data_IF_743823482222
#
_entry.id   IF_743823482222
#
_cell.length_a   1.000
_cell.length_b   1.000
_cell.length_c   1.000
_cell.angle_alpha   90.00
_cell.angle_beta   90.00
_cell.angle_gamma   90.00
#
_symmetry.space_group_name_H-M   'P 1'
#
loop_
_entity.id
_entity.type
_entity.pdbx_description
1 polymer ?
#
# COMPACT_ATOMS: atom_id res chain seq x y z
N UNK A 1 -5.82 26.95 26.61
CA UNK A 1 -5.23 25.67 25.58
C UNK A 1 -6.42 25.03 25.40
N UNK A 2 -7.42 25.99 24.14
CA UNK A 2 -8.60 25.01 23.50
C UNK A 2 -8.62 23.47 23.11
N UNK A 3 -9.90 23.71 22.67
CA UNK A 3 -9.65 21.58 22.18
C UNK A 3 -9.37 21.66 20.83
N UNK A 4 -9.23 22.77 20.36
CA UNK A 4 -9.02 22.50 19.08
C UNK A 4 -7.36 23.00 18.39
N UNK A 5 -7.00 22.74 17.19
CA UNK A 5 -5.19 23.26 16.97
C UNK A 5 -6.08 24.29 15.64
N UNK A 6 -4.96 25.15 15.31
CA UNK A 6 -5.86 25.86 14.28
C UNK A 6 -4.27 26.24 13.73
N UNK A 7 -4.56 26.68 12.10
CA UNK A 7 -3.40 27.63 10.80
C UNK A 7 -3.73 28.57 11.48
N UNK A 8 -2.60 29.11 11.39
CA UNK A 8 -2.67 30.98 11.10
C UNK A 8 -3.98 31.62 10.34
N UNK A 9 -4.55 30.97 9.19
CA UNK A 9 -5.25 31.59 8.68
C UNK A 9 -6.83 31.10 9.07
N UNK A 10 -7.04 29.83 10.18
CA UNK A 10 -8.13 30.10 11.12
C UNK A 10 -8.13 31.24 12.28
N UNK A 11 -6.50 31.24 12.74
CA UNK A 11 -6.77 31.63 13.94
C UNK A 11 -7.17 33.60 13.08
N UNK A 12 -6.74 33.86 12.03
CA UNK A 12 -6.95 34.95 11.84
C UNK A 12 -8.79 35.48 11.56
N UNK A 13 -9.30 34.23 10.97
CA UNK A 13 -10.90 34.22 11.04
C UNK A 13 -11.54 34.11 11.94
N UNK A 14 -10.97 33.62 13.40
CA UNK A 14 -11.52 33.75 14.43
C UNK A 14 -11.31 35.17 15.07
N UNK A 15 -10.53 35.68 14.79
CA UNK A 15 -10.53 37.15 15.60
C UNK A 15 -11.35 37.37 14.87
N UNK A 16 -11.46 38.06 13.48
CA UNK A 16 -12.57 38.62 12.83
C UNK A 16 -14.18 38.13 13.33
N UNK A 17 -14.53 37.02 13.02
CA UNK A 17 -15.55 36.60 13.74
C UNK A 17 -15.87 36.78 15.40
N UNK A 18 -14.93 36.97 15.74
CA UNK A 18 -14.98 37.35 17.45
C UNK A 18 -15.40 38.99 17.34
N UNK A 19 -14.84 39.33 16.75
CA UNK A 19 -14.81 41.37 16.32
C UNK A 19 -16.02 41.37 15.94
N UNK A 20 -16.70 40.83 15.06
CA UNK A 20 -17.66 41.16 14.40
C UNK A 20 -18.87 41.00 15.16
N UNK A 21 -18.67 39.78 16.00
CA UNK A 21 -19.66 39.41 17.57
C UNK A 21 -19.45 40.22 18.66
N UNK A 22 -18.72 40.64 18.65
CA UNK A 22 -18.34 41.74 20.04
C UNK A 22 -19.31 43.37 19.33
N UNK A 23 -18.53 43.21 18.38
CA UNK A 23 -19.54 44.58 17.55
C UNK A 23 -20.90 44.88 17.62
N UNK A 24 -21.09 43.37 17.16
CA UNK A 24 -23.18 43.66 16.89
C UNK A 24 -23.35 43.03 18.56
N UNK A 25 -22.54 42.88 19.17
CA UNK A 25 -23.41 42.97 20.97
C UNK A 25 -23.48 44.24 21.18
N UNK A 26 -22.07 44.93 20.95
CA UNK A 26 -22.12 46.61 21.50
C UNK A 26 -23.51 47.23 21.41
N UNK A 27 -23.81 47.42 19.50
CA UNK A 27 -24.83 47.52 19.17
C UNK A 27 -25.79 47.36 19.21
N UNK A 28 -26.38 46.03 19.97
CA UNK A 28 -27.26 45.29 20.38
C UNK A 28 -27.84 45.71 22.00
N UNK A 29 -26.87 46.15 22.66
CA UNK A 29 -26.79 46.41 23.94
C UNK A 29 -26.72 48.10 24.01
N UNK A 30 -26.54 49.19 22.83
CA UNK A 30 -26.36 50.24 23.04
C UNK A 30 -27.68 50.61 23.56
N UNK A 31 -27.52 51.64 24.99
CA UNK A 31 -28.98 51.86 25.74
C UNK A 31 -29.67 52.74 24.64
N UNK A 32 -29.05 53.87 23.94
CA UNK A 32 -30.20 54.71 23.19
C UNK A 32 -30.70 54.05 22.05
N UNK A 33 -30.05 53.07 21.33
CA UNK A 33 -30.36 52.38 20.08
C UNK A 33 -31.70 51.48 20.15
N UNK A 34 -31.02 50.81 21.79
CA UNK A 34 -32.42 49.60 22.29
C UNK A 34 -33.79 50.54 21.99
N UNK A 35 -33.59 51.84 23.13
CA UNK A 35 -34.70 52.71 23.04
C UNK A 35 -35.17 53.34 21.97
N UNK A 36 -34.67 52.99 21.04
CA UNK A 36 -35.24 54.04 19.58
C UNK A 36 -36.00 52.83 18.91
N UNK A 37 -35.50 51.43 19.24
CA UNK A 37 -35.66 50.31 18.63
C UNK A 37 -37.52 49.71 19.30
N UNK A 38 -36.91 49.77 20.92
CA UNK A 38 -38.27 49.81 21.36
C UNK A 38 -39.46 50.38 20.98
N UNK A 39 -39.23 51.93 21.09
CA UNK A 39 -40.17 52.93 20.58
C UNK A 39 -40.61 52.44 19.35
N UNK A 40 -40.13 52.20 18.72
CA UNK A 40 -40.46 52.46 17.12
C UNK A 40 -41.03 50.62 16.39
N UNK A 41 -41.02 49.81 17.69
CA UNK A 41 -41.65 48.92 17.76
C UNK A 41 -42.91 48.81 18.68
N UNK A 42 -42.91 49.60 19.44
CA UNK A 42 -44.19 49.87 20.29
C UNK A 42 -45.08 50.88 18.89
N UNK A 43 -44.76 51.81 18.89
CA UNK A 43 -44.92 52.56 18.03
C UNK A 43 -46.07 51.82 16.54
N UNK A 44 -45.09 51.16 15.80
CA UNK A 44 -45.54 49.80 15.11
C UNK A 44 -46.75 48.96 14.86
N UNK A 45 -46.50 48.49 16.74
CA UNK A 45 -47.73 47.44 17.61
C UNK A 45 -49.06 48.66 17.64
N UNK A 46 -48.62 49.88 18.05
CA UNK A 46 -49.58 50.72 18.31
C UNK A 46 -50.76 51.00 17.37
N UNK A 47 -49.59 51.13 15.43
CA UNK A 47 -50.54 51.44 14.68
C UNK A 47 -51.37 50.30 14.06
N UNK A 48 -50.79 49.40 13.97
CA UNK A 48 -51.15 47.88 13.61
C UNK A 48 -52.47 47.83 14.21
N UNK A 49 -52.83 48.00 15.56
CA UNK A 49 -53.83 48.19 16.54
C UNK A 49 -55.08 48.93 16.14
N UNK A 50 -54.61 50.26 15.93
CA UNK A 50 -55.47 50.92 15.59
C UNK A 50 -55.82 50.90 14.08
N UNK A 51 -55.16 50.72 13.27
CA UNK A 51 -55.55 50.36 11.70
C UNK A 51 -56.62 49.14 12.15
N UNK A 52 -56.39 48.00 12.65
CA UNK A 52 -56.85 46.83 12.95
C UNK A 52 -58.32 47.00 13.66
N UNK A 53 -58.67 48.11 14.66
CA UNK A 53 -60.01 48.82 15.17
C UNK A 53 -60.48 49.85 14.03
N UNK A 54 -60.33 50.12 12.85
CA UNK A 54 -60.78 50.47 11.81
C UNK A 54 -61.69 49.75 10.55
N UNK A 55 -61.40 48.82 11.32
CA UNK A 55 -61.36 47.25 10.19
C UNK A 55 -60.46 47.50 9.07
N UNK A 56 -59.57 47.51 9.08
CA UNK A 56 -58.22 47.20 8.09
C UNK A 56 -57.84 46.32 8.21
N UNK A 57 -58.36 45.45 8.77
CA UNK A 57 -56.83 44.26 9.18
C UNK A 57 -56.63 43.33 8.42
N UNK A 58 -57.24 43.22 7.56
CA UNK A 58 -56.91 42.48 5.56
C UNK A 58 -55.96 43.37 5.22
N UNK A 59 -55.96 44.54 4.95
CA UNK A 59 -54.85 45.18 4.53
C UNK A 59 -53.68 45.21 5.39
N UNK A 60 -53.59 45.24 6.30
CA UNK A 60 -52.64 44.93 7.31
C UNK A 60 -51.89 43.43 6.62
N UNK A 61 -52.61 42.54 6.98
CA UNK A 61 -52.37 41.05 6.68
C UNK A 61 -51.43 40.84 5.57
N UNK A 62 -52.32 41.49 4.54
CA UNK A 62 -51.74 41.78 2.85
C UNK A 62 -50.44 42.45 2.60
N UNK A 63 -50.24 43.55 3.67
CA UNK A 63 -49.06 44.78 3.50
C UNK A 63 -48.02 43.41 4.32
N UNK A 64 -48.12 42.99 5.06
CA UNK A 64 -47.20 42.21 5.84
C UNK A 64 -46.68 41.38 5.20
N UNK A 65 -47.37 40.29 4.29
CA UNK A 65 -47.21 39.69 3.08
C UNK A 65 -46.50 40.45 2.21
N UNK A 66 -47.24 40.97 1.54
CA UNK A 66 -45.91 41.96 0.82
C UNK A 66 -44.43 42.10 1.03
N UNK A 67 -44.70 43.02 2.17
CA UNK A 67 -43.10 42.93 2.82
C UNK A 67 -42.40 41.74 2.74
N UNK A 68 -42.41 40.73 3.28
CA UNK A 68 -42.05 39.78 3.17
C UNK A 68 -41.71 38.98 1.67
N UNK A 69 -42.22 39.05 0.65
CA UNK A 69 -42.30 38.75 -1.03
C UNK A 69 -40.73 40.37 -1.64
N UNK A 70 -41.30 41.40 -0.65
CA UNK A 70 -40.15 42.31 -1.48
C UNK A 70 -39.29 43.28 -0.83
N UNK A 71 -37.52 42.65 -1.18
CA UNK A 71 -36.54 43.05 -0.93
C UNK A 71 -36.39 44.50 -0.77
N UNK A 72 -36.77 45.60 0.16
CA UNK A 72 -36.46 46.99 -0.24
C UNK A 72 -35.12 47.65 -0.19
N UNK A 73 -35.34 48.13 -1.56
CA UNK A 73 -33.69 48.82 -2.25
C UNK A 73 -33.20 49.93 -0.54
N UNK A 74 -31.83 49.63 -0.08
CA UNK A 74 -31.50 51.04 0.90
C UNK A 74 -31.28 51.75 -0.07
N UNK A 75 -30.99 52.89 0.48
CA UNK A 75 -31.02 54.48 -0.32
C UNK A 75 -29.41 54.56 -0.40
N UNK A 76 -28.73 53.94 0.64
CA UNK A 76 -27.22 53.42 0.77
C UNK A 76 -26.44 51.78 0.70
N UNK A 77 -26.00 51.60 0.18
CA UNK A 77 -25.59 50.03 -0.27
C UNK A 77 -24.20 50.14 0.66
N UNK A 78 -23.92 49.46 1.62
CA UNK A 78 -22.73 49.22 2.04
C UNK A 78 -21.38 48.84 1.44
N UNK A 79 -20.30 50.09 1.89
CA UNK A 79 -19.45 49.71 1.10
C UNK A 79 -18.20 48.62 1.69
N UNK A 80 -18.29 47.51 0.74
CA UNK A 80 -17.00 46.27 1.04
C UNK A 80 -15.50 46.83 2.01
N UNK A 81 -15.18 46.36 2.49
CA UNK A 81 -13.44 46.33 3.09
C UNK A 81 -12.86 45.50 2.63
N UNK A 82 -11.27 45.37 2.36
CA UNK A 82 -10.68 44.27 1.68
C UNK A 82 -10.33 43.12 3.05
N UNK A 83 -10.52 41.78 2.31
CA UNK A 83 -9.96 41.13 3.71
C UNK A 83 -8.93 41.19 4.93
N UNK A 84 -8.00 42.00 4.30
CA UNK A 84 -6.47 42.03 4.84
C UNK A 84 -6.78 43.53 5.67
N UNK A 85 -7.61 44.40 5.02
CA UNK A 85 -8.15 45.37 6.41
C UNK A 85 -8.70 45.00 7.48
N UNK A 86 -9.72 44.08 7.17
CA UNK A 86 -10.41 43.85 7.96
C UNK A 86 -9.41 42.70 9.04
N UNK A 87 -8.97 42.08 8.83
CA UNK A 87 -7.90 41.28 9.81
C UNK A 87 -7.08 42.11 10.26
N UNK A 88 -6.18 43.08 9.54
CA UNK A 88 -5.83 44.35 10.49
C UNK A 88 -6.25 44.85 11.47
N UNK A 89 -7.53 45.27 11.28
CA UNK A 89 -8.66 45.61 12.14
C UNK A 89 -8.40 44.95 13.83
N UNK A 90 -9.08 43.59 13.34
CA UNK A 90 -9.23 42.55 14.12
C UNK A 90 -7.89 42.37 15.16
N UNK A 91 -6.35 41.91 14.85
CA UNK A 91 -5.53 42.34 14.93
C UNK A 91 -5.22 43.41 16.04
N UNK A 92 -5.64 44.49 15.88
CA UNK A 92 -5.62 45.59 16.80
C UNK A 92 -6.36 45.68 17.57
N UNK A 93 -7.33 45.04 17.61
CA UNK A 93 -8.84 45.07 19.32
C UNK A 93 -8.29 43.91 19.31
N UNK A 94 -7.13 42.42 18.99
CA UNK A 94 -7.26 41.46 19.61
C UNK A 94 -5.87 41.14 19.82
N UNK A 95 -5.18 41.38 21.03
CA UNK A 95 -3.78 40.91 20.94
C UNK A 95 -3.78 39.27 21.77
N UNK A 96 -4.45 38.87 22.40
CA UNK A 96 -4.81 37.75 22.94
C UNK A 96 -5.06 36.46 21.27
N UNK A 97 -4.73 35.26 21.70
CA UNK A 97 -5.25 34.15 20.67
C UNK A 97 -6.53 33.96 20.86
N UNK A 98 -7.53 33.97 19.93
CA UNK A 98 -8.95 33.75 19.73
C UNK A 98 -9.17 32.39 19.46
N UNK A 99 -9.82 31.69 20.58
CA UNK A 99 -9.99 30.63 19.99
C UNK A 99 -12.21 30.26 19.71
N UNK A 100 -12.41 29.23 18.99
CA UNK A 100 -13.48 29.09 18.40
C UNK A 100 -14.75 28.98 20.07
N UNK A 101 -14.20 28.57 21.11
CA UNK A 101 -14.84 29.03 22.43
C UNK A 101 -14.90 30.35 23.03
N UNK A 102 -13.93 31.24 22.52
CA UNK A 102 -14.62 33.18 22.75
C UNK A 102 -15.36 33.30 22.35
N UNK A 103 -16.57 32.78 21.09
CA UNK A 103 -17.26 33.34 20.38
C UNK A 103 -18.17 32.68 20.21
N UNK A 104 -18.14 31.38 20.43
CA UNK A 104 -19.31 30.17 20.28
C UNK A 104 -19.41 29.75 21.74
N UNK A 105 -20.92 29.38 21.89
CA UNK A 105 -21.15 28.57 23.00
C UNK A 105 -21.23 27.22 23.04
N UNK A 106 -21.14 26.09 23.91
CA UNK A 106 -21.08 25.14 24.08
C UNK A 106 -22.21 24.55 22.95
N UNK A 107 -23.30 24.82 23.29
CA UNK A 107 -24.67 24.39 22.59
C UNK A 107 -24.54 24.32 20.81
N UNK A 108 -24.01 25.78 20.57
CA UNK A 108 -23.70 25.38 19.33
C UNK A 108 -22.48 25.00 18.96
N UNK A 109 -21.18 24.55 19.43
CA UNK A 109 -19.99 23.93 18.98
C UNK A 109 -20.56 22.67 19.43
N UNK A 110 -21.52 21.87 19.76
CA UNK A 110 -22.26 20.51 20.13
C UNK A 110 -23.33 20.33 18.65
N UNK A 111 -23.82 21.55 18.37
CA UNK A 111 -25.00 21.30 17.14
C UNK A 111 -23.99 21.03 15.48
N UNK A 112 -22.79 22.05 15.49
CA UNK A 112 -22.22 21.57 14.27
C UNK A 112 -20.97 20.18 14.53
N UNK A 113 -21.21 19.37 15.46
CA UNK A 113 -20.94 17.47 15.52
C UNK A 113 -22.04 17.40 15.46
N UNK A 114 -23.31 17.64 16.12
CA UNK A 114 -24.55 16.83 15.61
C UNK A 114 -24.92 16.69 14.09
N UNK A 115 -24.91 17.69 13.29
CA UNK A 115 -24.44 17.91 11.87
C UNK A 115 -24.24 17.44 11.06
N UNK A 116 -22.45 17.07 11.47
CA UNK A 116 -21.41 16.15 11.00
C UNK A 116 -21.87 14.64 10.89
N UNK A 117 -22.64 14.25 12.64
CA UNK A 117 -23.26 12.77 12.30
C UNK A 117 -24.67 12.83 11.39
N UNK A 118 -25.07 13.86 11.25
CA UNK A 118 -26.57 13.55 10.45
C UNK A 118 -26.02 13.47 8.94
N UNK A 119 -24.67 13.91 8.70
CA UNK A 119 -24.01 14.20 7.14
C UNK A 119 -23.52 12.39 7.07
N UNK A 120 -22.83 12.34 8.17
CA UNK A 120 -22.34 10.62 8.24
C UNK A 120 -23.49 9.54 7.94
N UNK A 121 -24.67 9.92 8.87
CA UNK A 121 -25.77 8.81 8.74
C UNK A 121 -26.14 8.88 6.87
N UNK A 122 -26.35 10.54 6.60
CA UNK A 122 -26.94 10.12 5.32
C UNK A 122 -25.96 9.29 4.21
N UNK A 123 -24.50 9.48 4.32
CA UNK A 123 -23.48 8.55 3.64
C UNK A 123 -23.44 7.26 3.92
N UNK A 124 -24.30 6.77 5.35
CA UNK A 124 -24.62 5.43 5.57
C UNK A 124 -25.87 5.06 4.93
N UNK A 125 -26.78 5.65 5.02
CA UNK A 125 -27.97 5.32 4.80
C UNK A 125 -27.78 5.36 3.05
N UNK A 126 -27.26 5.61 2.52
CA UNK A 126 -27.10 6.05 0.88
C UNK A 126 -26.11 4.87 0.32
N UNK A 127 -24.81 4.34 1.12
CA UNK A 127 -24.06 3.23 0.88
C UNK A 127 -24.45 1.70 1.78
N UNK A 128 -25.23 1.59 2.34
CA UNK A 128 -26.34 0.24 2.95
C UNK A 128 -26.18 -0.85 1.81
N UNK A 129 -25.89 -1.86 2.28
CA UNK A 129 -25.83 -2.89 1.69
C UNK A 129 -26.96 -3.72 1.94
N UNK A 130 -27.43 -3.13 3.05
CA UNK A 130 -28.71 -3.78 3.86
C UNK A 130 -30.21 -4.04 2.58
N UNK A 131 -30.33 -3.74 1.44
CA UNK A 131 -31.31 -3.65 0.61
C UNK A 131 -31.17 -5.40 -0.02
N UNK A 132 -32.33 -5.66 -0.74
CA UNK A 132 -32.41 -7.15 -0.93
C UNK A 132 -31.60 -7.21 -2.07
N UNK A 133 -31.09 -6.61 -3.21
CA UNK A 133 -30.23 -6.61 -4.34
C UNK A 133 -28.89 -7.07 -3.77
N UNK A 134 -27.98 -5.72 -2.89
CA UNK A 134 -26.91 -6.19 -2.77
C UNK A 134 -26.78 -7.37 -1.37
N UNK A 135 -27.79 -7.70 -0.54
CA UNK A 135 -27.53 -8.94 0.31
C UNK A 135 -28.23 -10.38 -0.83
N UNK A 136 -28.35 -10.42 -1.74
CA UNK A 136 -28.77 -11.27 -3.12
C UNK A 136 -27.24 -11.37 -3.74
N UNK A 137 -26.67 -10.37 -4.03
CA UNK A 137 -25.29 -10.69 -4.71
C UNK A 137 -24.47 -10.99 -3.50
N UNK A 138 -24.03 -10.15 -2.44
CA UNK A 138 -23.13 -10.80 -1.48
C UNK A 138 -23.50 -11.72 -1.23
N UNK A 139 -24.82 -12.93 -1.24
CA UNK A 139 -24.73 -13.80 -0.48
C UNK A 139 -24.15 -14.71 -2.00
N UNK A 140 -24.53 -14.83 -3.54
CA UNK A 140 -23.80 -15.19 -4.45
C UNK A 140 -22.26 -15.16 -4.39
N UNK A 141 -22.06 -13.98 -4.01
CA UNK A 141 -20.13 -13.37 -3.86
C UNK A 141 -20.13 -14.34 -2.77
N UNK A 142 -19.99 -14.39 -2.06
CA UNK A 142 -20.11 -15.36 -0.83
C UNK A 142 -20.09 -16.75 -1.22
N UNK A 143 -20.77 -17.78 -1.65
CA UNK A 143 -21.46 -18.90 -2.21
C UNK A 143 -20.06 -19.49 -2.83
N UNK A 144 -19.89 -17.93 -4.05
CA UNK A 144 -18.76 -18.13 -5.08
C UNK A 144 -17.62 -18.41 -4.70
N UNK A 145 -17.17 -17.38 -3.93
CA UNK A 145 -15.25 -17.16 -3.52
C UNK A 145 -15.36 -18.40 -2.33
N UNK A 146 -16.46 -18.83 -1.60
CA UNK A 146 -15.74 -19.95 -0.58
C UNK A 146 -15.68 -21.24 -1.57
N UNK A 147 -16.46 -21.38 -2.34
CA UNK A 147 -16.61 -22.44 -3.26
C UNK A 147 -15.03 -22.53 -3.56
N UNK A 148 -14.62 -21.48 -4.73
CA UNK A 148 -13.35 -21.55 -5.24
C UNK A 148 -12.40 -21.63 -3.90
N UNK A 149 -12.00 -21.09 -3.12
CA UNK A 149 -11.43 -21.58 -1.95
C UNK A 149 -11.39 -23.02 -1.28
N UNK A 150 -12.48 -23.62 -1.33
CA UNK A 150 -12.53 -25.26 -1.28
C UNK A 150 -12.56 -25.82 -1.97
N UNK A 151 -12.29 -25.51 -3.06
CA UNK A 151 -11.90 -26.22 -4.32
C UNK A 151 -10.08 -26.21 -5.12
N UNK A 152 -9.47 -25.01 -4.38
CA UNK A 152 -8.07 -25.11 -3.98
C UNK A 152 -7.26 -26.01 -3.94
N UNK A 153 -7.63 -26.55 -2.76
CA UNK A 153 -6.46 -27.84 -2.36
C UNK A 153 -6.46 -29.02 -3.34
N UNK A 154 -7.79 -29.24 -4.01
CA UNK A 154 -8.17 -29.97 -4.85
C UNK A 154 -6.89 -29.83 -6.36
N UNK A 155 -7.87 -28.21 -6.55
CA UNK A 155 -6.91 -27.97 -7.89
C UNK A 155 -5.20 -27.69 -7.72
N UNK A 156 -4.80 -27.34 -6.63
CA UNK A 156 -3.51 -26.94 -5.99
C UNK A 156 -2.43 -28.34 -6.19
N UNK A 157 -3.35 -29.38 -5.34
CA UNK A 157 -2.34 -30.85 -5.70
C UNK A 157 -2.60 -31.28 -6.91
N UNK A 158 -3.12 -31.31 -7.95
CA UNK A 158 -2.85 -31.50 -9.19
C UNK A 158 -1.56 -31.00 -9.93
N UNK A 159 -1.20 -29.93 -9.74
CA UNK A 159 -0.29 -29.39 -9.95
C UNK A 159 0.88 -28.79 -9.12
N UNK A 160 1.09 -30.38 -8.17
CA UNK A 160 1.53 -30.77 -7.24
C UNK A 160 2.24 -29.87 -6.37
N UNK A 161 1.33 -28.44 -5.56
CA UNK A 161 1.52 -27.85 -4.63
C UNK A 161 2.41 -28.40 -3.40
N UNK A 162 3.35 -27.63 -2.83
CA UNK A 162 3.68 -27.90 -1.42
C UNK A 162 4.28 -29.23 -1.68
N UNK A 163 4.65 -30.40 -2.89
CA UNK A 163 5.27 -31.31 -3.06
C UNK A 163 6.80 -30.93 -3.38
N UNK A 164 7.81 -32.09 -2.45
CA UNK A 164 8.92 -32.25 -2.82
C UNK A 164 9.19 -33.00 -4.54
N UNK A 165 10.22 -32.92 -5.00
CA UNK A 165 10.54 -33.45 -6.32
C UNK A 165 10.95 -34.53 -6.01
N UNK A 166 10.96 -36.09 -6.44
CA UNK A 166 11.72 -37.07 -6.96
C UNK A 166 13.33 -37.09 -7.19
N UNK A 167 14.33 -37.52 -6.19
CA UNK A 167 15.45 -37.50 -7.00
C UNK A 167 16.08 -38.10 -8.08
N UNK A 168 15.44 -39.43 -8.89
CA UNK A 168 14.82 -40.10 -9.43
C UNK A 168 14.95 -39.74 -10.77
N UNK A 169 14.36 -38.48 -10.62
CA UNK A 169 13.65 -37.92 -11.84
C UNK A 169 14.54 -36.86 -12.37
N UNK A 170 15.95 -36.53 -12.02
CA UNK A 170 17.05 -36.27 -11.96
C UNK A 170 18.05 -36.70 -12.42
N UNK A 171 19.01 -35.81 -12.67
CA UNK A 171 20.56 -36.09 -13.33
C UNK A 171 21.18 -36.17 -12.30
N UNK A 172 22.40 -36.70 -12.02
CA UNK A 172 23.77 -36.57 -10.73
C UNK A 172 24.64 -35.07 -11.23
N UNK A 173 24.66 -34.76 -10.64
CA UNK A 173 25.57 -33.47 -10.65
C UNK A 173 26.72 -33.62 -11.17
N UNK A 174 27.06 -34.74 -11.55
CA UNK A 174 28.89 -35.26 -12.32
C UNK A 174 27.96 -35.82 -13.76
N UNK A 175 26.80 -35.77 -14.27
CA UNK A 175 26.32 -36.14 -15.50
C UNK A 175 27.01 -35.80 -16.80
N UNK A 176 27.05 -37.24 -17.43
CA UNK A 176 28.47 -36.27 -18.67
C UNK A 176 28.01 -35.87 -19.91
N UNK A 177 26.07 -35.10 -19.66
CA UNK A 177 25.34 -34.58 -20.75
C UNK A 177 25.70 -32.77 -20.24
N UNK A 178 25.27 -33.10 -18.26
CA UNK A 178 25.73 -31.40 -17.93
C UNK A 178 26.78 -30.88 -18.10
N UNK A 179 28.24 -32.06 -17.91
CA UNK A 179 29.06 -31.60 -18.23
C UNK A 179 29.70 -31.14 -19.61
N UNK A 180 29.11 -31.82 -20.65
CA UNK A 180 29.15 -31.22 -21.72
C UNK A 180 28.83 -30.23 -21.95
N UNK A 181 26.96 -29.92 -21.74
CA UNK A 181 26.73 -28.62 -22.21
C UNK A 181 27.28 -27.80 -21.43
N UNK A 182 27.99 -27.69 -20.55
CA UNK A 182 28.50 -26.62 -19.69
C UNK A 182 29.86 -26.06 -20.22
N UNK A 183 30.88 -27.59 -21.20
CA UNK A 183 32.44 -27.47 -21.84
C UNK A 183 31.60 -26.64 -23.08
N UNK A 184 31.02 -27.06 -23.47
CA UNK A 184 30.38 -26.30 -25.16
C UNK A 184 30.18 -25.07 -25.04
N UNK A 185 29.32 -24.56 -23.38
CA UNK A 185 28.73 -23.36 -23.68
C UNK A 185 30.09 -22.02 -23.42
N UNK A 186 30.71 -22.75 -23.09
CA UNK A 186 32.04 -22.01 -22.22
C UNK A 186 32.78 -21.87 -23.62
N UNK A 187 33.06 -22.91 -24.18
CA UNK A 187 33.76 -22.45 -25.42
C UNK A 187 33.12 -21.95 -26.68
N UNK A 188 31.78 -22.00 -26.37
CA UNK A 188 31.46 -21.17 -27.63
C UNK A 188 31.17 -19.59 -27.00
N UNK A 189 31.08 -19.24 -25.37
CA UNK A 189 31.65 -17.80 -25.07
C UNK A 189 32.83 -16.97 -25.24
N UNK A 190 33.74 -18.48 -25.16
CA UNK A 190 35.09 -17.62 -25.56
C UNK A 190 35.38 -17.48 -26.94
N UNK A 191 34.72 -18.58 -27.64
CA UNK A 191 35.31 -18.29 -29.44
C UNK A 191 34.66 -17.08 -29.81
N UNK A 192 33.94 -16.78 -29.28
CA UNK A 192 32.73 -15.32 -29.61
C UNK A 192 32.86 -13.98 -29.44
N UNK A 193 33.83 -14.19 -28.03
CA UNK A 193 34.48 -13.52 -27.39
C UNK A 193 35.85 -12.85 -27.88
N UNK A 194 36.70 -13.80 -27.87
CA UNK A 194 38.11 -13.59 -28.81
C UNK A 194 38.30 -13.35 -30.02
N UNK A 195 37.15 -13.28 -31.36
CA UNK A 195 37.07 -12.85 -31.92
C UNK A 195 36.71 -11.06 -32.38
N UNK A 196 37.13 -10.36 -31.15
CA UNK A 196 36.57 -8.95 -30.99
C UNK A 196 37.82 -8.14 -29.72
N UNK A 197 38.34 -9.12 -28.59
CA UNK A 197 38.97 -9.39 -27.18
C UNK A 197 39.92 -9.99 -27.20
N UNK A 198 41.39 -9.70 -26.39
CA UNK A 198 42.23 -10.72 -26.36
C UNK A 198 42.51 -11.52 -25.43
N UNK A 199 42.71 -12.21 -25.29
CA UNK A 199 42.92 -13.59 -24.46
C UNK A 199 43.21 -12.62 -22.73
N UNK A 200 42.94 -13.19 -21.65
CA UNK A 200 42.87 -12.72 -20.64
C UNK A 200 42.35 -13.39 -19.53
N UNK A 201 42.43 -13.15 -17.91
CA UNK A 201 42.12 -13.95 -16.75
C UNK A 201 40.76 -14.18 -16.98
N UNK A 202 39.78 -13.16 -17.95
CA UNK A 202 38.72 -13.64 -17.96
C UNK A 202 38.32 -15.16 -18.83
N UNK A 203 39.77 -15.97 -19.75
CA UNK A 203 39.26 -17.34 -19.62
C UNK A 203 39.66 -18.14 -18.88
N UNK A 204 40.45 -17.69 -17.89
CA UNK A 204 40.68 -18.88 -16.64
C UNK A 204 39.28 -18.73 -15.79
N UNK A 205 39.03 -17.39 -15.90
CA UNK A 205 37.66 -17.32 -14.82
C UNK A 205 36.14 -18.43 -15.54
N UNK A 206 36.27 -18.89 -17.34
CA UNK A 206 35.42 -20.19 -17.54
C UNK A 206 35.54 -21.11 -17.58
N UNK A 207 36.65 -21.54 -16.99
CA UNK A 207 37.19 -22.87 -16.58
C UNK A 207 37.70 -23.55 -15.43
N UNK A 208 37.69 -22.22 -14.48
CA UNK A 208 38.02 -22.58 -13.36
C UNK A 208 36.82 -23.01 -12.80
N UNK A 209 37.33 -24.17 -11.52
CA UNK A 209 36.18 -24.61 -10.96
C UNK A 209 35.43 -23.19 -9.56
N UNK A 210 34.31 -23.19 -9.44
CA UNK A 210 33.61 -21.58 -8.59
C UNK A 210 34.18 -21.79 -7.16
N UNK A 211 34.48 -20.93 -6.41
CA UNK A 211 34.95 -21.10 -4.80
C UNK A 211 34.31 -21.08 -4.30
N UNK A 212 32.86 -21.51 -4.36
CA UNK A 212 31.93 -21.54 -3.50
C UNK A 212 31.74 -23.27 -3.63
N UNK A 213 31.77 -23.74 -4.71
CA UNK A 213 31.80 -25.47 -4.54
C UNK A 213 33.23 -26.61 -3.89
N UNK A 214 34.10 -25.45 -3.18
CA UNK A 214 35.55 -25.90 -2.66
C UNK A 214 35.25 -26.32 -1.34
N UNK A 215 34.69 -27.50 -0.61
CA UNK A 215 34.91 -27.71 0.94
C UNK A 215 35.90 -27.79 1.61
N UNK A 216 36.92 -28.04 0.97
CA UNK A 216 38.35 -28.59 1.44
C UNK A 216 38.74 -27.29 2.62
N UNK A 217 38.99 -27.51 3.59
CA UNK A 217 39.57 -26.70 4.56
C UNK A 217 38.30 -25.95 5.62
N UNK A 218 37.32 -26.49 5.18
CA UNK A 218 35.96 -25.50 5.64
C UNK A 218 35.88 -25.68 7.46
N UNK A 219 36.18 -27.41 7.72
CA UNK A 219 36.21 -27.71 8.83
C UNK A 219 37.01 -26.93 9.71
N UNK A 220 38.18 -26.96 9.04
CA UNK A 220 39.22 -25.83 10.16
C UNK A 220 39.27 -24.49 10.34
N UNK A 221 38.44 -24.05 9.79
CA UNK A 221 37.92 -22.50 10.03
C UNK A 221 36.48 -23.06 11.12
N UNK A 222 36.08 -24.38 11.49
CA UNK A 222 34.47 -24.16 12.09
C UNK A 222 33.50 -24.21 11.19
N UNK A 223 33.44 -23.88 9.96
CA UNK A 223 32.58 -24.14 9.36
C UNK A 223 32.39 -25.70 8.79
N UNK A 224 30.87 -26.31 8.91
CA UNK A 224 30.37 -27.58 8.64
C UNK A 224 29.16 -26.93 8.05
N UNK A 225 30.26 -27.69 6.50
CA UNK A 225 29.71 -27.28 5.26
C UNK A 225 28.65 -28.69 4.25
N UNK A 226 28.58 -29.77 5.47
CA UNK A 226 27.37 -30.89 5.81
C UNK A 226 28.07 -31.67 4.19
N UNK A 227 29.35 -31.68 3.59
CA UNK A 227 29.35 -32.60 2.49
C UNK A 227 28.82 -32.15 1.40
N UNK A 228 27.88 -33.16 1.21
CA UNK A 228 26.52 -33.04 -0.22
C UNK A 228 25.93 -31.93 -0.39
N UNK A 229 25.52 -31.11 1.21
CA UNK A 229 25.00 -30.07 1.47
C UNK A 229 25.72 -28.73 1.83
N UNK A 230 26.58 -28.95 0.34
CA UNK A 230 27.35 -27.14 0.86
C UNK A 230 27.02 -26.00 -0.06
N UNK A 231 25.86 -26.49 -0.63
CA UNK A 231 25.02 -25.56 -1.46
C UNK A 231 24.26 -24.84 -0.51
N UNK A 232 23.53 -25.70 0.56
CA UNK A 232 23.00 -24.76 1.55
C UNK A 232 23.59 -23.33 2.43
N UNK A 233 24.93 -24.08 2.67
CA UNK A 233 25.91 -23.36 3.45
C UNK A 233 26.36 -22.08 2.60
N UNK A 234 26.30 -21.60 1.51
CA UNK A 234 26.76 -20.89 0.45
C UNK A 234 26.15 -20.24 -0.40
N UNK A 235 26.26 -18.65 -0.71
CA UNK A 235 25.44 -17.52 -1.21
C UNK A 235 25.65 -17.79 -2.67
N UNK A 236 26.72 -18.63 -3.17
CA UNK A 236 27.43 -18.72 -4.58
C UNK A 236 26.24 -19.46 -5.13
N UNK A 237 25.73 -20.68 -4.29
CA UNK A 237 24.34 -21.59 -5.29
C UNK A 237 23.41 -21.18 -4.63
N UNK A 238 22.75 -19.68 -4.17
CA UNK A 238 21.50 -19.24 -3.97
C UNK A 238 21.16 -18.66 -5.34
N UNK A 239 19.96 -18.73 -5.85
CA UNK A 239 19.38 -18.63 -7.04
C UNK A 239 19.49 -16.97 -7.43
N UNK A 240 19.18 -15.88 -6.00
CA UNK A 240 19.44 -14.81 -6.51
C UNK A 240 20.16 -14.22 -5.66
N UNK A 241 20.43 -14.52 -4.57
CA UNK A 241 21.92 -13.76 -3.85
C UNK A 241 23.68 -14.45 -4.48
N UNK A 242 23.19 -15.33 -5.48
CA UNK A 242 24.75 -15.49 -6.17
C UNK A 242 24.69 -15.18 -7.08
N UNK A 243 23.73 -14.60 -7.96
CA UNK A 243 24.31 -13.40 -8.45
C UNK A 243 24.99 -12.12 -8.29
N UNK A 244 25.20 -11.55 -6.75
CA UNK A 244 25.83 -11.03 -6.07
C UNK A 244 27.22 -11.84 -5.88
N UNK A 245 27.41 -12.74 -4.88
CA UNK A 245 27.84 -12.94 -4.00
C UNK A 245 28.59 -14.19 -4.74
N UNK A 246 28.10 -14.65 -5.41
CA UNK A 246 28.64 -15.66 -6.71
C UNK A 246 29.06 -15.50 -7.60
N UNK A 247 29.20 -14.49 -8.24
CA UNK A 247 29.61 -13.27 -9.46
C UNK A 247 31.15 -12.73 -8.64
N UNK A 248 30.68 -12.57 -6.93
CA UNK A 248 32.07 -11.53 -6.71
C UNK A 248 33.02 -12.93 -5.89
N UNK A 249 32.19 -13.54 -5.47
CA UNK A 249 33.67 -15.26 -5.41
C UNK A 249 34.06 -15.08 -6.07
N UNK A 250 34.01 -15.30 -7.56
CA UNK A 250 34.25 -15.90 -8.78
C UNK A 250 35.43 -14.65 -9.10
N UNK A 251 34.81 -13.74 -9.10
CA UNK A 251 36.02 -12.70 -9.45
C UNK A 251 37.48 -13.03 -8.16
N UNK A 252 37.35 -12.60 -7.23
CA UNK A 252 37.82 -12.72 -6.08
C UNK A 252 38.51 -13.69 -5.41
N UNK A 253 38.28 -14.76 -6.17
CA UNK A 253 38.91 -16.29 -5.19
C UNK A 253 38.30 -16.08 -3.61
N UNK A 254 37.01 -15.63 -3.12
CA UNK A 254 36.77 -15.67 -2.26
C UNK A 254 35.32 -16.80 -2.26
N UNK A 255 35.17 -17.12 -0.96
CA UNK A 255 33.54 -17.87 -0.37
C UNK A 255 32.62 -16.86 -0.12
N UNK A 256 31.51 -16.79 0.28
CA UNK A 256 30.50 -16.33 1.14
C UNK A 256 29.59 -16.77 1.63
N UNK A 257 29.89 -17.35 2.92
CA UNK A 257 29.02 -18.36 3.49
C UNK A 257 27.28 -17.58 4.02
N UNK A 258 26.63 -19.19 4.27
CA UNK A 258 24.96 -18.40 4.86
C UNK A 258 24.97 -17.50 6.24
N UNK A 259 26.22 -16.92 6.92
CA UNK A 259 26.32 -16.17 8.00
C UNK A 259 26.89 -15.12 7.24
N UNK A 260 27.09 -14.57 6.26
CA UNK A 260 27.76 -13.48 5.54
C UNK A 260 29.28 -13.52 5.55
N UNK A 261 29.70 -14.36 6.32
CA UNK A 261 31.44 -14.82 6.22
C UNK A 261 31.64 -14.87 5.08
N UNK A 262 32.85 -14.12 4.65
CA UNK A 262 33.72 -14.36 3.52
C UNK A 262 35.36 -14.82 3.78
N UNK A 263 35.48 -15.58 3.24
CA UNK A 263 37.27 -16.35 3.46
C UNK A 263 38.02 -16.38 1.85
N UNK A 264 39.13 -16.37 1.72
CA UNK A 264 39.47 -16.10 0.90
C UNK A 264 40.16 -17.40 0.44
N UNK A 265 40.22 -18.13 -1.09
CA UNK A 265 40.13 -19.24 -1.20
C UNK A 265 42.03 -19.35 -2.10
N UNK A 266 42.53 -20.24 -2.19
CA UNK A 266 44.19 -20.55 -2.52
C UNK A 266 43.78 -22.16 -3.44
N UNK A 267 43.83 -21.49 -4.92
CA UNK A 267 43.93 -22.73 -5.62
C UNK A 267 44.74 -23.72 -6.09
N UNK A 268 46.30 -22.96 -6.12
CA UNK A 268 47.89 -23.12 -5.98
C UNK A 268 48.33 -23.23 -5.46
N UNK A 269 49.13 -24.11 -4.69
CA UNK A 269 50.23 -24.39 -3.49
C UNK A 269 51.13 -23.49 -3.60
N UNK A 270 51.54 -22.48 -2.99
CA UNK A 270 52.25 -21.21 -3.03
C UNK A 270 53.79 -21.66 -2.84
N UNK A 271 54.61 -22.81 -2.91
CA UNK A 271 56.05 -23.42 -2.76
C UNK A 271 55.81 -24.54 -3.81
N UNK A 272 54.92 -24.88 -4.23
CA UNK A 272 54.88 -26.41 -4.91
C UNK A 272 54.39 -26.30 -6.82
N UNK A 273 53.76 -24.98 -6.79
CA UNK A 273 52.54 -24.53 -7.71
C UNK A 273 51.83 -25.57 -8.14
N UNK A 274 51.43 -26.87 -7.14
CA UNK A 274 50.67 -27.96 -7.54
C UNK A 274 48.99 -27.47 -7.20
N UNK A 275 48.33 -27.68 -7.99
CA UNK A 275 46.64 -27.83 -7.52
C UNK A 275 45.94 -28.37 -5.92
N UNK A 276 45.76 -27.35 -5.10
CA UNK A 276 45.43 -27.29 -4.01
C UNK A 276 44.90 -26.55 -3.33
N UNK A 277 43.12 -26.46 -4.13
CA UNK A 277 42.08 -25.91 -3.74
C UNK A 277 41.55 -25.98 -2.57
N UNK A 278 41.41 -24.96 -1.50
CA UNK A 278 41.37 -25.01 -0.13
C UNK A 278 41.13 -23.95 0.34
N UNK A 279 39.70 -23.54 1.09
CA UNK A 279 39.37 -22.27 1.86
C UNK A 279 40.32 -22.08 3.05
N UNK A 280 41.20 -20.77 2.93
CA UNK A 280 41.85 -20.21 4.29
C UNK A 280 40.87 -19.56 5.52
N UNK A 281 41.87 -19.13 6.30
CA UNK A 281 41.76 -18.83 7.44
C UNK A 281 41.84 -16.94 7.50
N UNK A 282 41.93 -16.49 6.36
CA UNK A 282 41.69 -15.22 5.54
C UNK A 282 40.45 -15.22 5.84
N UNK A 283 39.66 -13.86 6.63
CA UNK A 283 38.72 -13.60 7.03
C UNK A 283 38.87 -12.30 5.75
N UNK A 284 37.92 -12.22 4.86
CA UNK A 284 37.66 -11.17 3.83
C UNK A 284 36.39 -10.20 3.82
N UNK A 285 36.52 -9.19 4.96
CA UNK A 285 35.31 -7.98 4.69
C UNK A 285 34.41 -7.75 3.31
N UNK A 286 33.49 -8.03 3.54
CA UNK A 286 32.54 -7.86 2.51
C UNK A 286 32.53 -6.35 1.89
N UNK A 287 33.02 -5.57 1.85
CA UNK A 287 33.72 -3.93 1.79
C UNK A 287 34.65 -4.19 0.53
N UNK A 288 35.64 -4.87 1.01
CA UNK A 288 36.91 -5.69 0.41
C UNK A 288 37.07 -6.59 -0.71
N UNK A 289 36.18 -7.41 -0.43
CA UNK A 289 35.34 -8.40 -1.70
C UNK A 289 35.20 -7.46 -2.83
N UNK A 290 33.80 -6.72 -2.45
CA UNK A 290 33.56 -5.65 -3.43
C UNK A 290 34.21 -4.90 -4.32
N UNK A 291 34.98 -4.34 -3.32
CA UNK A 291 36.42 -3.61 -3.85
C UNK A 291 37.33 -4.03 -4.78
N UNK A 292 37.56 -5.34 -4.34
CA UNK A 292 38.58 -6.20 -4.89
C UNK A 292 38.37 -6.38 -6.69
N UNK A 293 36.65 -7.23 -6.18
CA UNK A 293 35.63 -7.78 -7.81
C UNK A 293 35.79 -5.78 -8.41
N UNK A 294 35.78 -4.73 -8.15
CA UNK A 294 35.51 -3.49 -8.72
C UNK A 294 37.07 -3.47 -9.32
N UNK A 295 37.92 -3.43 -8.68
CA UNK A 295 39.35 -3.41 -9.28
C UNK A 295 39.51 -4.48 -10.43
N UNK A 296 39.24 -5.69 -10.31
CA UNK A 296 39.21 -7.06 -11.38
C UNK A 296 38.59 -6.35 -12.64
N UNK A 297 37.12 -5.75 -12.41
CA UNK A 297 36.74 -5.94 -13.59
C UNK A 297 37.33 -4.15 -13.97
N UNK A 298 37.26 -3.46 -13.70
CA UNK A 298 38.20 -2.58 -14.26
C UNK A 298 39.72 -2.70 -14.63
N UNK A 299 40.18 -3.81 -14.60
CA UNK A 299 41.43 -3.87 -15.08
C UNK A 299 40.79 -4.86 -16.46
N UNK A 300 39.56 -5.41 -16.79
CA UNK A 300 39.39 -5.67 -18.07
C UNK A 300 37.56 -5.84 -17.89
N UNK A 301 37.23 -5.65 -18.39
CA UNK A 301 35.55 -5.30 -18.44
C UNK A 301 34.65 -6.85 -18.75
N UNK A 302 35.67 -7.33 -19.55
CA UNK A 302 35.46 -9.13 -19.72
C UNK A 302 35.15 -9.88 -18.64
N UNK A 303 35.93 -10.02 -17.36
CA UNK A 303 36.36 -10.68 -15.88
C UNK A 303 35.08 -10.35 -15.57
N UNK A 304 34.44 -9.26 -15.17
CA UNK A 304 32.78 -9.53 -14.88
C UNK A 304 31.86 -10.12 -15.45
N UNK A 305 32.14 -9.86 -17.12
CA UNK A 305 31.07 -10.52 -18.30
C UNK A 305 31.29 -11.95 -17.55
N UNK A 306 32.42 -12.29 -17.88
CA UNK A 306 33.10 -13.66 -18.10
C UNK A 306 32.10 -14.79 -16.18
N UNK A 307 32.47 -13.87 -15.56
CA UNK A 307 31.61 -13.89 -13.94
C UNK A 307 30.75 -14.49 -14.18
N UNK A 308 29.70 -13.68 -14.64
CA UNK A 308 28.41 -13.60 -14.36
C UNK A 308 27.91 -14.60 -15.33
N UNK A 309 28.93 -14.97 -16.34
CA UNK A 309 28.58 -16.09 -17.11
C UNK A 309 28.45 -17.75 -17.00
N UNK A 310 29.85 -17.47 -15.88
CA UNK A 310 29.99 -18.58 -15.05
C UNK A 310 29.62 -18.98 -14.21
N UNK A 311 28.81 -17.67 -13.66
CA UNK A 311 27.85 -18.08 -12.26
C UNK A 311 26.63 -18.31 -12.89
N UNK A 312 26.03 -18.19 -13.99
CA UNK A 312 24.95 -18.26 -14.62
C UNK A 312 24.93 -20.46 -15.36
N UNK A 313 26.51 -20.29 -15.96
CA UNK A 313 26.29 -21.53 -16.04
C UNK A 313 26.13 -22.60 -14.94
N UNK A 314 26.73 -22.22 -13.52
CA UNK A 314 26.60 -22.84 -12.80
C UNK A 314 25.37 -23.37 -12.41
N UNK A 315 24.69 -22.44 -11.98
CA UNK A 315 23.60 -22.43 -11.16
C UNK A 315 22.39 -23.04 -12.18
N UNK A 316 22.60 -23.01 -13.53
CA UNK A 316 22.10 -23.83 -14.66
C UNK A 316 22.97 -25.10 -14.72
N UNK A 317 23.80 -25.64 -14.41
CA UNK A 317 23.70 -27.08 -14.25
C UNK A 317 23.91 -27.91 -12.87
N UNK A 318 23.06 -27.07 -11.92
CA UNK A 318 22.99 -27.23 -10.54
C UNK A 318 21.52 -27.49 -10.21
N UNK A 319 20.90 -26.95 -10.63
CA UNK A 319 19.45 -26.60 -10.76
C UNK A 319 18.16 -28.08 -11.03
N UNK A 320 18.62 -28.65 -12.15
CA UNK A 320 18.09 -29.92 -12.37
C UNK A 320 18.77 -30.81 -11.90
N UNK A 321 19.70 -30.79 -10.66
CA UNK A 321 20.22 -32.32 -9.98
C UNK A 321 19.72 -32.74 -9.61
N UNK A 322 19.68 -34.28 -8.12
CA UNK A 322 19.70 -35.01 -7.50
C UNK A 322 19.43 -33.83 -6.62
N UNK A 323 20.55 -32.67 -6.29
CA UNK A 323 20.04 -32.05 -5.24
C UNK A 323 19.56 -30.87 -5.17
N UNK A 324 19.21 -30.49 -6.20
CA UNK A 324 18.87 -28.44 -6.80
C UNK A 324 19.48 -27.76 -6.40
N UNK A 325 18.84 -26.50 -5.83
CA UNK A 325 19.52 -25.11 -5.75
C UNK A 325 18.63 -24.99 -4.64
N UNK A 326 18.92 -24.42 -3.27
CA UNK A 326 18.21 -24.27 -2.37
C UNK A 326 17.12 -23.45 -2.13
N UNK A 327 16.30 -22.73 -1.72
CA UNK A 327 14.90 -22.07 -1.58
C UNK A 327 15.81 -20.95 -1.50
N UNK A 328 15.02 -20.04 -2.63
CA UNK A 328 16.20 -18.38 -2.57
C UNK A 328 15.95 -18.01 -1.23
N UNK A 329 17.53 -16.93 -0.95
CA UNK A 329 17.14 -16.10 -0.16
C UNK A 329 17.00 -16.79 1.52
N UNK A 330 16.66 -17.98 1.53
CA UNK A 330 15.93 -18.81 3.03
C UNK A 330 17.19 -19.10 4.22
N UNK A 331 18.40 -19.60 3.60
CA UNK A 331 19.46 -19.67 4.21
C UNK A 331 19.71 -18.43 4.77
N UNK A 332 19.74 -17.34 4.49
CA UNK A 332 19.69 -16.33 5.51
C UNK A 332 19.03 -15.90 6.97
N UNK A 333 17.80 -15.93 6.75
CA UNK A 333 16.51 -15.62 7.36
C UNK A 333 16.10 -16.55 8.29
N UNK A 334 16.08 -17.86 7.98
CA UNK A 334 15.68 -19.11 8.57
C UNK A 334 16.45 -20.68 8.28
N UNK A 335 18.18 -20.91 9.05
CA UNK A 335 19.21 -21.80 8.14
C UNK A 335 18.06 -23.22 8.70
N UNK A 336 17.15 -23.56 10.00
CA UNK A 336 16.43 -24.89 10.14
C UNK A 336 15.83 -25.11 9.26
N UNK A 337 14.79 -23.83 8.85
CA UNK A 337 13.75 -24.19 7.89
C UNK A 337 14.33 -24.66 6.15
N UNK A 338 15.61 -24.08 5.81
CA UNK A 338 16.21 -23.65 4.90
C UNK A 338 16.84 -24.97 4.71
N UNK A 339 17.57 -25.74 5.98
CA UNK A 339 18.20 -26.97 6.06
C UNK A 339 16.95 -28.34 6.01
N UNK A 340 15.93 -27.79 6.70
CA UNK A 340 14.93 -28.84 6.61
C UNK A 340 14.50 -28.89 5.20
N UNK A 341 13.62 -28.17 4.60
CA UNK A 341 13.09 -28.31 3.29
C UNK A 341 14.24 -28.59 1.98
N UNK A 342 15.37 -27.95 2.31
CA UNK A 342 16.47 -28.60 1.20
C UNK A 342 16.73 -30.37 1.09
N UNK A 343 16.96 -30.98 2.51
CA UNK A 343 17.06 -32.03 2.80
C UNK A 343 15.76 -33.21 2.59
N UNK A 344 14.32 -32.82 2.44
CA UNK A 344 13.62 -33.29 2.24
C UNK A 344 12.98 -33.11 0.96
N UNK A 345 14.12 -32.67 -0.09
CA UNK A 345 13.95 -32.58 -1.41
C UNK A 345 13.10 -30.77 -2.31
N UNK A 346 12.99 -30.43 -1.04
CA UNK A 346 12.33 -28.83 -1.73
C UNK A 346 13.09 -27.95 -2.51
N UNK A 347 13.47 -27.85 -3.51
CA UNK A 347 14.72 -26.91 -3.56
C UNK A 347 13.84 -25.26 -4.47
N UNK A 348 14.58 -24.92 -5.27
CA UNK A 348 13.89 -23.73 -5.41
C UNK A 348 13.17 -23.40 -7.07
N UNK A 349 13.07 -24.68 -8.04
CA UNK A 349 11.93 -25.40 -8.77
C UNK A 349 11.01 -25.29 -8.12
N UNK A 350 10.77 -26.46 -6.77
CA UNK A 350 9.38 -26.62 -6.08
C UNK A 350 8.84 -25.20 -5.49
N UNK A 351 9.67 -24.15 -5.45
CA UNK A 351 9.41 -23.39 -4.85
C UNK A 351 8.67 -22.53 -5.51
N UNK A 352 9.57 -22.11 -7.28
CA UNK A 352 8.99 -21.29 -7.91
C UNK A 352 7.79 -22.00 -8.67
N UNK A 353 7.66 -23.28 -8.44
CA UNK A 353 6.53 -23.52 -9.05
C UNK A 353 5.08 -23.30 -7.80
N UNK A 354 5.36 -23.52 -6.52
CA UNK A 354 4.30 -22.85 -5.92
C UNK A 354 3.97 -21.48 -5.73
N UNK A 355 5.33 -20.77 -6.04
CA UNK A 355 4.79 -19.27 -5.71
C UNK A 355 4.03 -19.03 -7.47
N UNK A 356 4.18 -19.82 -8.63
CA UNK A 356 3.67 -19.68 -9.88
C UNK A 356 1.64 -19.81 -9.41
N UNK A 357 1.47 -21.09 -8.09
CA UNK A 357 0.36 -21.41 -8.06
C UNK A 357 -0.18 -20.24 -7.23
N UNK A 358 0.45 -20.14 -5.85
CA UNK A 358 -0.28 -18.82 -5.27
C UNK A 358 -0.90 -17.98 -6.02
N UNK A 359 0.17 -17.45 -6.91
CA UNK A 359 0.36 -15.99 -8.07
C UNK A 359 -1.57 -16.22 -8.72
N UNK A 360 -1.26 -17.55 -9.07
CA UNK A 360 -2.18 -17.94 -9.96
C UNK A 360 -3.69 -17.98 -9.35
N UNK A 361 -3.73 -18.14 -8.22
CA UNK A 361 -5.03 -18.51 -7.34
C UNK A 361 -5.21 -16.74 -7.22
N UNK A 362 -4.42 -15.79 -6.77
CA UNK A 362 -4.72 -14.63 -6.66
C UNK A 362 -5.09 -13.84 -7.97
N UNK A 363 -4.60 -14.15 -9.08
CA UNK A 363 -5.21 -13.63 -10.32
C UNK A 363 -6.75 -14.26 -10.57
N UNK A 364 -6.60 -15.39 -10.03
CA UNK A 364 -8.19 -16.12 -10.19
C UNK A 364 -9.11 -14.98 -9.10
N UNK A 365 -8.91 -15.17 -8.22
CA UNK A 365 -9.80 -14.36 -6.70
C UNK A 365 -9.96 -13.40 -7.58
N UNK A 366 -8.78 -12.73 -8.21
CA UNK A 366 -9.37 -10.75 -8.59
C UNK A 366 -10.55 -11.40 -10.08
N UNK A 367 -10.16 -12.31 -10.94
CA UNK A 367 -11.22 -12.46 -11.87
C UNK A 367 -12.60 -12.86 -11.60
N UNK A 368 -12.60 -13.36 -10.14
CA UNK A 368 -14.19 -13.23 -9.56
C UNK A 368 -14.51 -12.22 -8.69
N UNK A 369 -13.82 -11.32 -8.07
CA UNK A 369 -14.41 -9.75 -8.10
C UNK A 369 -14.72 -9.26 -9.07
N UNK A 370 -14.25 -9.13 -10.37
CA UNK A 370 -14.18 -8.82 -11.59
C UNK A 370 -15.82 -9.20 -11.58
N UNK A 371 -15.94 -10.28 -11.96
CA UNK A 371 -17.63 -10.65 -12.27
C UNK A 371 -18.20 -10.60 -11.43
N UNK A 372 -18.37 -10.41 -9.99
CA UNK A 372 -19.08 -10.18 -8.77
C UNK A 372 -19.25 -8.38 -9.21
N UNK A 373 -18.50 -7.82 -9.29
CA UNK A 373 -18.59 -6.46 -9.42
C UNK A 373 -19.13 -5.75 -10.56
N UNK A 374 -19.28 -6.39 -11.66
CA UNK A 374 -19.80 -6.59 -13.01
C UNK A 374 -21.33 -6.85 -12.84
N UNK A 375 -21.24 -7.79 -12.31
CA UNK A 375 -22.90 -8.45 -11.94
C UNK A 375 -24.22 -7.54 -10.83
N UNK A 376 -23.18 -6.68 -9.87
CA UNK A 376 -23.70 -6.10 -9.21
C UNK A 376 -23.82 -4.70 -9.78
N UNK A 377 -22.63 -4.05 -10.88
CA UNK A 377 -23.42 -3.17 -11.38
C UNK A 377 -24.32 -3.08 -13.08
N UNK A 378 -24.68 -4.24 -12.62
CA UNK A 378 -26.00 -4.47 -13.75
C UNK A 378 -27.16 -3.73 -13.22
N UNK A 379 -27.09 -3.86 -11.81
CA UNK A 379 -28.70 -3.42 -10.99
C UNK A 379 -28.56 -2.10 -10.48
N UNK A 380 -27.54 -0.86 -11.08
CA UNK A 380 -26.79 0.28 -10.68
C UNK A 380 -28.08 1.08 -11.17
N UNK A 381 -29.23 1.64 -10.73
CA UNK A 381 -30.01 2.61 -11.51
C UNK A 381 -29.09 3.65 -12.07
N UNK A 382 -29.93 4.04 -13.63
CA UNK A 382 -29.21 5.56 -13.86
C UNK A 382 -28.99 6.91 -12.86
N UNK A 383 -30.12 6.92 -11.88
CA UNK A 383 -30.32 8.29 -10.84
C UNK A 383 -29.50 7.74 -10.13
N UNK A 384 -28.94 7.16 -9.70
CA UNK A 384 -28.13 6.38 -8.46
C UNK A 384 -26.65 6.72 -8.56
N UNK A 385 -25.87 8.02 -7.95
CA UNK A 385 -24.87 8.51 -7.89
C UNK A 385 -23.36 7.08 -8.02
N UNK A 386 -22.58 7.39 -9.13
CA UNK A 386 -21.65 6.00 -9.42
C UNK A 386 -20.96 5.63 -7.98
N UNK A 387 -20.10 6.87 -7.74
CA UNK A 387 -19.26 6.46 -6.35
C UNK A 387 -19.75 5.87 -5.22
N UNK A 388 -20.83 6.45 -4.96
CA UNK A 388 -21.70 5.79 -3.89
C UNK A 388 -22.15 4.55 -3.98
N UNK A 389 -22.41 4.01 -5.39
CA UNK A 389 -22.73 2.58 -5.93
C UNK A 389 -21.81 2.05 -5.95
N UNK A 390 -20.03 2.35 -5.76
CA UNK A 390 -19.04 1.67 -5.83
C UNK A 390 -18.57 1.09 -4.38
N UNK A 391 -18.99 2.03 -4.02
CA UNK A 391 -18.58 1.99 -2.22
C UNK A 391 -19.25 0.41 -1.62
N UNK A 392 -20.66 0.28 -2.29
CA UNK A 392 -21.37 -0.73 -1.55
C UNK A 392 -21.00 -1.82 -2.26
N UNK A 393 -20.29 -1.66 -3.86
CA UNK A 393 -19.98 -2.96 -4.45
C UNK A 393 -18.86 -3.69 -4.07
N UNK A 394 -17.45 -2.30 -3.21
CA UNK A 394 -16.54 -2.99 -2.41
C UNK A 394 -16.89 -3.58 -1.12
N UNK A 395 -17.52 -2.92 -0.37
CA UNK A 395 -18.02 -3.47 1.10
C UNK A 395 -19.03 -4.89 0.59
N UNK A 396 -19.16 -4.96 -0.38
CA UNK A 396 -19.68 -6.90 -0.79
C UNK A 396 -18.66 -7.35 -1.00
N UNK A 397 -17.41 -6.98 -1.94
CA UNK A 397 -16.10 -7.50 -2.14
C UNK A 397 -15.46 -8.25 -0.86
N UNK A 398 -15.36 -7.00 0.08
CA UNK A 398 -14.66 -7.05 1.31
C UNK A 398 -14.77 -7.82 2.16
N UNK A 399 -16.08 -8.14 2.05
CA UNK A 399 -17.08 -9.05 3.43
C UNK A 399 -16.83 -10.58 2.70
N UNK A 400 -17.27 -10.38 0.89
CA UNK A 400 -16.87 -12.18 0.84
C UNK A 400 -15.78 -12.23 0.74
N UNK A 401 -14.42 -11.97 0.30
CA UNK A 401 -13.54 -12.15 0.36
C UNK A 401 -12.76 -12.09 1.73
N UNK A 402 -13.28 -11.62 2.71
CA UNK A 402 -13.09 -11.92 4.00
C UNK A 402 -13.65 -13.23 4.35
N UNK A 403 -14.77 -13.69 4.82
CA UNK A 403 -15.63 -14.80 4.64
C UNK A 403 -14.71 -15.65 3.79
N UNK A 404 -14.84 -15.75 2.50
CA UNK A 404 -14.08 -17.01 2.17
C UNK A 404 -12.17 -17.64 2.51
N UNK A 405 -11.78 -15.95 2.68
CA UNK A 405 -10.49 -15.67 3.46
C UNK A 405 -10.30 -17.03 4.74
N UNK A 406 -11.15 -16.48 5.96
CA UNK A 406 -11.69 -16.82 7.12
C UNK A 406 -12.46 -17.91 6.52
N UNK A 407 -12.69 -19.02 6.06
CA UNK A 407 -13.12 -20.18 5.60
C UNK A 407 -11.87 -21.14 4.89
N UNK A 408 -11.02 -20.46 4.35
CA UNK A 408 -9.65 -21.26 4.16
C UNK A 408 -8.96 -21.36 4.97
N UNK A 409 -8.92 -20.48 6.00
CA UNK A 409 -8.03 -20.66 7.63
C UNK A 409 -8.52 -21.78 8.54
N UNK A 410 -9.82 -21.75 8.24
CA UNK A 410 -10.72 -23.23 9.07
C UNK A 410 -10.47 -24.07 8.61
N UNK A 411 -10.71 -24.34 7.10
CA UNK A 411 -10.01 -25.36 6.23
C UNK A 411 -8.74 -26.13 6.67
N UNK A 412 -8.00 -25.26 6.01
CA UNK A 412 -6.16 -25.73 6.78
C UNK A 412 -6.22 -26.37 8.81
N UNK A 413 -6.77 -25.25 8.63
CA UNK A 413 -6.77 -25.81 10.50
C UNK A 413 -7.24 -27.10 11.11
N UNK A 414 -8.62 -27.51 10.65
CA UNK A 414 -9.07 -28.91 10.68
C UNK A 414 -9.14 -29.69 9.83
N UNK A 415 -8.11 -29.89 8.67
CA UNK A 415 -7.50 -30.39 8.11
C UNK A 415 -6.14 -30.91 8.76
N UNK A 416 -6.01 -30.22 9.45
CA UNK A 416 -4.21 -30.04 9.64
C UNK A 416 -2.97 -29.88 8.58
N UNK A 417 -3.75 -29.64 7.40
CA UNK A 417 -2.83 -29.36 5.91
C UNK A 417 -2.86 -27.78 5.97
N UNK A 418 -1.86 -27.65 5.92
CA UNK A 418 -1.55 -26.08 5.29
C UNK A 418 -1.32 -25.91 3.92
N UNK A 419 -1.42 -27.10 3.49
CA UNK A 419 -1.75 -26.85 2.29
C UNK A 419 -2.43 -26.64 1.60
N UNK A 420 -3.53 -27.01 2.36
CA UNK A 420 -5.05 -26.31 1.87
C UNK A 420 -5.57 -24.90 2.30
N UNK A 421 -4.19 -24.30 2.32
CA UNK A 421 -4.69 -22.70 2.81
C UNK A 421 -4.41 -22.26 1.23
N UNK A 422 -5.42 -21.60 0.67
CA UNK A 422 -5.58 -20.41 -0.11
C UNK A 422 -4.66 -19.19 -0.17
N UNK A 423 -3.64 -19.14 -0.05
CA UNK A 423 -2.67 -17.77 0.20
C UNK A 423 -2.87 -16.79 -1.05
N UNK A 424 -3.11 -17.32 -2.28
CA UNK A 424 -3.54 -16.21 -3.30
C UNK A 424 -5.16 -15.63 -3.05
N UNK A 425 -5.67 -16.24 -2.70
CA UNK A 425 -6.52 -16.19 -2.13
C UNK A 425 -7.08 -14.86 -0.86
N UNK A 426 -5.90 -15.07 0.26
CA UNK A 426 -5.66 -14.12 1.37
C UNK A 426 -4.98 -12.90 0.86
N UNK A 427 -3.79 -12.98 0.18
CA UNK A 427 -3.71 -12.08 -0.61
C UNK A 427 -4.38 -10.53 -1.23
N UNK A 428 -5.13 -11.19 -1.81
CA UNK A 428 -6.27 -10.93 -2.80
C UNK A 428 -7.24 -9.79 -1.48
N UNK A 429 -7.95 -10.31 -0.13
CA UNK A 429 -8.21 -9.97 0.38
C UNK A 429 -7.68 -8.77 1.45
N UNK A 430 -6.24 -9.24 1.60
CA UNK A 430 -5.39 -8.18 2.14
C UNK A 430 -5.35 -7.04 1.08
N UNK A 431 -5.28 -7.02 0.01
CA UNK A 431 -5.79 -5.82 -1.13
C UNK A 431 -6.87 -5.10 -0.72
N UNK A 432 -7.72 -6.06 -0.52
CA UNK A 432 -9.53 -5.25 -0.89
C UNK A 432 -8.86 -4.28 0.89
N UNK A 433 -8.52 -4.91 1.99
CA UNK A 433 -8.75 -4.56 2.95
C UNK A 433 -7.60 -3.05 3.03
N UNK A 434 -6.85 -2.79 2.29
CA UNK A 434 -6.32 -1.46 2.15
C UNK A 434 -6.54 -0.99 0.94
N UNK A 435 -7.04 -1.02 -0.34
CA UNK A 435 -7.13 -0.65 -1.44
C UNK A 435 -8.81 -0.17 -1.24
N UNK A 436 -10.14 -0.62 -0.66
CA UNK A 436 -11.00 -0.82 -0.69
C UNK A 436 -11.80 0.28 0.42
N UNK A 437 -10.91 0.06 1.12
CA UNK A 437 -11.14 0.95 3.02
C UNK A 437 -10.58 2.57 2.59
N UNK A 438 -9.43 2.60 2.19
CA UNK A 438 -8.60 3.71 1.80
C UNK A 438 -9.65 4.40 0.50
N UNK A 439 -10.33 3.76 -0.55
CA UNK A 439 -11.73 4.79 -1.44
C UNK A 439 -12.98 5.07 -0.54
N UNK A 440 -13.25 3.91 0.23
CA UNK A 440 -14.37 4.25 1.07
C UNK A 440 -14.83 5.44 1.72
N UNK A 441 -13.17 5.56 2.52
CA UNK A 441 -13.01 6.94 3.24
C UNK A 441 -12.56 7.95 2.86
N UNK A 442 -12.21 7.87 0.77
CA UNK A 442 -12.07 9.09 0.01
C UNK A 442 -13.52 9.69 0.09
N UNK A 443 -14.40 8.85 -0.92
CA UNK A 443 -15.67 9.04 -1.02
C UNK A 443 -16.32 9.59 0.17
N UNK A 444 -16.21 9.07 1.55
CA UNK A 444 -16.70 9.49 2.63
C UNK A 444 -16.65 11.02 2.97
N UNK A 445 -15.19 11.62 2.78
CA UNK A 445 -14.77 12.91 2.90
C UNK A 445 -15.05 14.01 1.89
N UNK A 446 -15.13 13.49 0.01
CA UNK A 446 -15.39 14.04 -0.53
C UNK A 446 -17.11 14.28 -0.45
N UNK A 447 -17.91 13.24 0.21
CA UNK A 447 -19.47 13.70 0.29
C UNK A 447 -19.41 14.57 1.48
N UNK A 448 -18.98 14.17 2.55
CA UNK A 448 -19.09 15.55 3.98
C UNK A 448 -19.06 17.02 3.21
N UNK A 449 -17.32 16.96 2.38
CA UNK A 449 -16.87 18.48 2.48
C UNK A 449 -18.28 18.93 1.31
N UNK A 450 -18.70 18.17 0.34
CA UNK A 450 -19.72 18.42 -0.25
C UNK A 450 -20.82 18.63 0.04
N UNK A 451 -21.66 17.87 1.15
CA UNK A 451 -22.55 18.31 1.68
C UNK A 451 -22.93 19.62 2.78
N UNK A 452 -21.75 20.07 3.73
CA UNK A 452 -20.92 21.50 4.18
C UNK A 452 -21.30 22.31 3.13
N UNK A 453 -19.96 22.06 1.97
CA UNK A 453 -19.89 23.32 0.91
C UNK A 453 -21.44 23.47 0.38
N UNK A 454 -22.16 22.95 0.11
CA UNK A 454 -23.80 23.36 -0.08
C UNK A 454 -24.66 23.86 0.42
N UNK A 455 -24.79 23.56 2.12
CA UNK A 455 -24.92 24.38 3.56
C UNK A 455 -24.46 25.88 3.17
N UNK A 456 -23.10 25.84 3.53
CA UNK A 456 -22.85 27.09 2.99
C UNK A 456 -22.91 27.94 2.11
N UNK A 457 -23.25 27.72 0.79
CA UNK A 457 -23.58 28.07 -0.79
C UNK A 457 -24.76 28.66 0.03
N UNK A 458 -25.83 28.07 0.64
CA UNK A 458 -26.84 28.91 0.13
C UNK A 458 -27.04 29.70 1.03
N UNK A 459 -26.18 29.77 2.51
CA UNK A 459 -25.84 30.88 3.53
C UNK A 459 -25.33 31.99 2.97
N UNK A 460 -24.60 31.78 2.18
CA UNK A 460 -24.00 32.56 1.19
C UNK A 460 -24.61 33.49 0.20
N UNK A 461 -25.37 32.50 -0.22
CA UNK A 461 -26.48 33.29 -1.82
C UNK A 461 -27.49 34.05 -1.13
N UNK A 462 -27.92 33.61 0.45
CA UNK A 462 -28.70 34.25 0.69
C UNK A 462 -28.01 35.94 1.82
N UNK A 463 -26.91 35.87 2.23
CA UNK A 463 -26.39 37.14 2.50
C UNK A 463 -26.37 38.16 1.35
N UNK A 464 -25.79 37.29 0.31
CA UNK A 464 -25.77 38.06 -1.13
C UNK A 464 -26.84 38.48 -2.07
N UNK A 465 -27.87 37.85 -1.78
CA UNK A 465 -29.34 38.60 -1.86
C UNK A 465 -29.68 39.57 -1.17
N UNK A 466 -29.52 39.61 0.65
CA UNK A 466 -30.02 40.65 0.97
C UNK A 466 -28.48 41.88 0.66
N UNK A 467 -27.26 41.89 0.15
CA UNK A 467 -26.54 42.56 0.03
C UNK A 467 -26.88 43.56 -1.34
N UNK A 468 -26.91 42.57 -2.79
CA UNK A 468 -27.66 43.28 -3.91
C UNK A 468 -28.74 43.83 -3.77
N UNK A 469 -29.81 43.32 -2.91
CA UNK A 469 -31.01 43.97 -2.57
C UNK A 469 -31.37 45.32 -1.46
N UNK A 470 -30.09 45.43 -1.12
CA UNK A 470 -29.68 47.34 -0.12
C UNK A 470 -29.26 47.70 -1.17
#
# INVERSE_FOLDING_TARGET
>A
MGQFQYSKEELDINKVLKMNLDASSDLLNDPIMKAIRNQSDENITSSQKLLCSLNKKKEVDDLSKKIKEKTRKLEHSPKLESWEEIVEQAHSKYTDVVEIEDFMTPDEIQSVFDELDEINEKFSKKTSIGNKTDLAVLTVAIVLQVTKTLLFPYIANKFEYGKSFDPKDRLDHNDKSIKKAHREANDKYRDKKLKKNDAGKWIEILYQTVPYDITKGSAKQGIHMEGRYHRLHTLGHDPILGWIFGTANILTDCITFDNLQTNRIIRHDPKTHAKNMKITHEIVPLSKMFQESYDITMENKLNLAAAIFAQSQHLKSDKNTKLGLPVPVLEIFNKELASKLYRENYDALCFSRDVKIVGTSAAVSRFFDMIIAFVHGLYKKPDEDVDLYKVRTRKILLISNSIASTSAIINAAITKNPKSLDIGGLLNTVSHLFLDIRFITKIKQEFVENEISERLQKELDEIDQLYDSM
#
